data_IF_324801355449
#
_entry.id   IF_324801355449
#
_cell.length_a   1.000
_cell.length_b   1.000
_cell.length_c   1.000
_cell.angle_alpha   90.00
_cell.angle_beta   90.00
_cell.angle_gamma   90.00
#
_symmetry.space_group_name_H-M   'P 1'
#
loop_
_entity.id
_entity.type
_entity.pdbx_description
1 polymer ?
#
# COMPACT_ATOMS: atom_id res chain seq x y z
N UNK A 1 -32.94 18.64 33.04
CA UNK A 1 -33.41 17.84 34.08
C UNK A 1 -32.96 17.96 35.48
N UNK A 2 -33.16 18.79 36.32
CA UNK A 2 -32.55 19.05 37.51
C UNK A 2 -31.84 17.95 38.32
N UNK A 3 -32.79 16.98 38.04
CA UNK A 3 -32.61 15.96 39.49
C UNK A 3 -31.27 15.15 38.76
N UNK A 4 -30.54 15.79 37.66
CA UNK A 4 -29.10 15.12 37.58
C UNK A 4 -28.13 15.84 38.52
N UNK A 5 -28.03 16.52 38.74
CA UNK A 5 -27.17 17.57 39.80
C UNK A 5 -27.18 16.88 40.89
N UNK A 6 -28.53 16.15 41.61
CA UNK A 6 -28.71 15.98 42.82
C UNK A 6 -28.74 14.51 43.17
N UNK A 7 -27.95 13.83 43.78
CA UNK A 7 -27.99 12.81 44.10
C UNK A 7 -29.30 11.78 45.12
N UNK A 8 -30.14 11.23 44.49
CA UNK A 8 -31.02 10.22 45.11
C UNK A 8 -32.18 10.69 44.91
N UNK A 9 -32.45 11.92 43.55
CA UNK A 9 -32.95 12.56 43.00
C UNK A 9 -33.81 11.80 42.09
N UNK A 10 -35.29 11.71 41.93
CA UNK A 10 -35.92 10.88 41.01
C UNK A 10 -37.01 11.63 40.55
N UNK A 11 -37.74 11.86 39.28
CA UNK A 11 -38.77 12.73 38.81
C UNK A 11 -40.01 12.15 38.12
N UNK A 12 -40.94 12.22 37.76
CA UNK A 12 -42.38 11.74 37.75
C UNK A 12 -43.02 12.90 37.01
N UNK A 13 -44.07 12.20 36.29
CA UNK A 13 -45.03 13.01 35.37
C UNK A 13 -46.09 13.36 36.36
N UNK A 14 -46.27 13.91 36.96
CA UNK A 14 -47.67 14.51 37.88
C UNK A 14 -49.31 14.77 36.56
N UNK A 15 -50.18 14.22 36.79
CA UNK A 15 -51.50 15.02 36.15
C UNK A 15 -51.86 16.26 36.31
N UNK A 16 -52.61 17.23 35.80
CA UNK A 16 -52.86 18.03 36.37
C UNK A 16 -53.88 18.43 37.44
N UNK A 17 -54.72 17.06 37.62
CA UNK A 17 -55.97 16.75 38.99
C UNK A 17 -54.96 15.79 39.90
N UNK A 18 -53.82 16.00 40.06
CA UNK A 18 -52.73 15.04 40.68
C UNK A 18 -53.47 13.82 40.93
N UNK A 19 -54.39 12.97 39.89
CA UNK A 19 -54.84 11.81 40.60
C UNK A 19 -53.77 10.67 40.13
N UNK A 20 -52.68 10.70 39.49
CA UNK A 20 -51.77 9.59 39.95
C UNK A 20 -50.61 9.73 40.65
N UNK A 21 -50.52 10.66 41.93
CA UNK A 21 -49.57 10.76 42.83
C UNK A 21 -49.61 9.43 43.89
N UNK A 22 -50.60 8.88 43.64
CA UNK A 22 -49.81 7.26 44.70
C UNK A 22 -49.28 6.62 44.02
N UNK A 23 -49.58 6.62 42.76
CA UNK A 23 -48.85 5.89 41.57
C UNK A 23 -47.00 6.52 41.56
N UNK A 24 -47.38 7.37 41.47
CA UNK A 24 -46.27 8.21 41.46
C UNK A 24 -45.29 7.77 42.83
N UNK A 25 -45.67 8.12 43.88
CA UNK A 25 -45.24 7.88 44.95
C UNK A 25 -44.27 6.27 45.31
N UNK A 26 -45.36 5.21 44.71
CA UNK A 26 -44.48 3.99 44.92
C UNK A 26 -43.76 3.93 44.02
N UNK A 27 -43.89 4.51 42.91
CA UNK A 27 -43.18 3.84 41.48
C UNK A 27 -41.28 4.40 41.70
N UNK A 28 -41.45 6.08 42.29
CA UNK A 28 -40.29 6.72 42.99
C UNK A 28 -39.57 5.94 44.22
N UNK A 29 -40.14 5.29 45.28
CA UNK A 29 -39.96 4.15 46.08
C UNK A 29 -39.54 3.19 45.41
N UNK A 30 -40.39 2.34 45.12
CA UNK A 30 -39.29 0.85 44.16
C UNK A 30 -38.03 1.86 43.38
N UNK A 31 -37.97 2.74 42.82
CA UNK A 31 -36.85 3.16 41.88
C UNK A 31 -35.82 3.45 42.87
N UNK A 32 -36.35 4.49 44.12
CA UNK A 32 -35.02 4.89 44.82
C UNK A 32 -34.41 3.34 45.89
N UNK A 33 -35.05 2.49 45.92
CA UNK A 33 -34.80 0.95 46.39
C UNK A 33 -34.24 0.03 45.42
N UNK A 34 -34.13 0.27 44.39
CA UNK A 34 -33.73 -0.62 43.50
C UNK A 34 -32.27 -0.10 42.83
N UNK A 35 -31.55 1.31 43.67
CA UNK A 35 -30.34 1.68 43.19
C UNK A 35 -29.89 2.01 44.26
N UNK A 36 -28.38 1.69 44.42
CA UNK A 36 -27.31 1.85 45.57
C UNK A 36 -25.75 2.29 45.29
N UNK A 37 -26.30 4.06 45.74
CA UNK A 37 -25.40 4.69 45.07
C UNK A 37 -24.37 5.14 46.23
N UNK A 38 -23.23 4.83 46.38
CA UNK A 38 -21.90 5.79 47.18
C UNK A 38 -22.05 7.24 47.26
N UNK A 39 -21.58 8.04 48.44
CA UNK A 39 -21.25 9.23 49.26
C UNK A 39 -19.91 9.69 49.53
N UNK A 40 -19.38 10.19 49.36
CA UNK A 40 -17.74 10.54 50.20
C UNK A 40 -18.34 11.96 51.24
N UNK A 41 -17.87 11.73 51.98
CA UNK A 41 -17.88 12.95 53.14
C UNK A 41 -16.63 13.37 53.58
N UNK A 42 -16.57 14.37 54.58
CA UNK A 42 -14.96 14.30 55.31
C UNK A 42 -14.47 15.08 54.03
N UNK A 43 -12.75 15.02 54.91
CA UNK A 43 -11.44 15.75 54.51
C UNK A 43 -10.98 14.74 53.35
N UNK A 44 -11.65 15.03 52.08
CA UNK A 44 -11.26 14.02 51.13
C UNK A 44 -10.00 15.06 49.83
N UNK A 45 -9.46 16.38 50.64
CA UNK A 45 -8.86 17.37 49.82
C UNK A 45 -7.51 16.31 49.36
N UNK A 46 -6.79 16.58 48.54
CA UNK A 46 -5.60 15.98 48.04
C UNK A 46 -5.23 14.12 47.78
N UNK A 47 -6.75 13.64 48.12
CA UNK A 47 -7.12 11.92 48.28
C UNK A 47 -7.56 11.49 47.03
N UNK A 48 -6.75 10.74 46.56
CA UNK A 48 -7.40 10.30 45.37
C UNK A 48 -8.68 8.73 45.60
N UNK A 49 -9.33 9.03 45.13
CA UNK A 49 -10.56 7.51 45.51
C UNK A 49 -11.13 7.06 44.24
N UNK A 50 -10.33 5.96 43.96
CA UNK A 50 -11.26 5.12 42.90
C UNK A 50 -12.37 4.00 43.68
N UNK A 51 -13.12 3.90 42.15
CA UNK A 51 -14.18 2.94 43.12
C UNK A 51 -14.47 2.26 42.34
N UNK A 52 -14.96 0.89 42.56
CA UNK A 52 -15.37 -0.12 41.08
C UNK A 52 -16.13 -0.97 41.99
N UNK A 53 -17.61 -0.79 41.28
CA UNK A 53 -19.06 -1.64 42.00
C UNK A 53 -18.66 -3.15 41.42
N UNK A 54 -19.61 -3.87 41.91
CA UNK A 54 -19.76 -5.55 42.01
C UNK A 54 -21.17 -5.43 42.04
N UNK A 55 -21.94 -5.15 41.46
CA UNK A 55 -23.64 -5.50 41.39
C UNK A 55 -24.01 -7.18 41.07
N UNK A 56 -24.40 -7.79 41.86
CA UNK A 56 -25.63 -9.19 41.92
C UNK A 56 -24.28 -10.08 41.12
N UNK A 57 -22.97 -10.43 41.62
CA UNK A 57 -22.16 -11.50 41.00
C UNK A 57 -21.75 -11.11 39.44
N UNK A 58 -22.39 -10.14 39.03
CA UNK A 58 -21.56 -9.48 37.84
C UNK A 58 -20.26 -9.07 37.80
N UNK A 59 -19.62 -9.18 36.55
CA UNK A 59 -18.07 -8.70 36.38
C UNK A 59 -18.06 -6.83 37.08
N UNK A 60 -16.82 -6.80 37.26
CA UNK A 60 -16.67 -5.59 38.29
C UNK A 60 -16.63 -5.03 37.36
N UNK A 61 -17.18 -3.60 37.77
CA UNK A 61 -17.35 -2.50 36.57
C UNK A 61 -16.23 -1.32 37.33
N UNK A 62 -15.20 -0.95 36.52
CA UNK A 62 -14.44 0.37 36.97
C UNK A 62 -15.12 1.57 37.12
N UNK A 63 -14.47 2.50 37.60
CA UNK A 63 -15.30 4.11 37.38
C UNK A 63 -16.23 4.35 37.78
N UNK A 64 -17.19 2.94 38.70
CA UNK A 64 -18.80 3.39 39.00
C UNK A 64 -18.84 2.86 40.60
N UNK A 65 -19.29 3.64 41.19
CA UNK A 65 -19.89 3.94 42.38
C UNK A 65 -21.23 4.04 42.96
N UNK A 66 -22.27 3.24 41.69
CA UNK A 66 -23.84 2.78 41.82
C UNK A 66 -24.20 1.58 41.08
N UNK A 67 -24.84 0.69 41.84
CA UNK A 67 -26.06 -0.25 41.32
C UNK A 67 -26.94 0.16 41.19
N UNK A 68 -27.39 -0.50 40.15
CA UNK A 68 -29.02 -0.14 39.66
C UNK A 68 -29.75 -1.32 39.57
N UNK A 69 -31.23 -1.48 39.20
CA UNK A 69 -31.86 -2.63 39.05
C UNK A 69 -31.97 -3.98 40.10
N UNK A 70 -31.60 -3.30 41.28
CA UNK A 70 -31.15 -4.44 42.46
C UNK A 70 -32.68 -4.23 43.51
N UNK A 71 -33.01 -6.07 43.77
CA UNK A 71 -33.93 -6.33 44.34
C UNK A 71 -34.04 -6.22 45.99
N UNK A 72 -35.13 -6.02 46.49
CA UNK A 72 -35.06 -5.98 48.36
C UNK A 72 -34.00 -7.33 48.30
N UNK A 73 -33.33 -7.42 49.24
CA UNK A 73 -32.32 -8.85 49.54
C UNK A 73 -31.17 -8.70 49.22
N UNK A 74 -30.92 -8.50 47.97
CA UNK A 74 -30.00 -7.99 47.19
C UNK A 74 -28.45 -7.64 47.68
N UNK A 75 -27.39 -8.31 47.49
CA UNK A 75 -26.08 -7.29 48.10
C UNK A 75 -24.93 -6.41 47.07
N UNK A 76 -24.98 -5.27 47.36
CA UNK A 76 -23.94 -5.02 46.59
C UNK A 76 -22.80 -4.37 47.07
N UNK A 77 -21.19 -5.01 46.74
CA UNK A 77 -20.42 -5.24 46.88
C UNK A 77 -19.42 -3.72 46.22
N UNK A 78 -18.44 -3.02 46.97
CA UNK A 78 -18.00 -1.88 46.09
C UNK A 78 -16.40 -1.93 46.81
N UNK A 79 -15.38 -2.41 45.58
CA UNK A 79 -13.69 -2.28 45.60
C UNK A 79 -13.42 -0.82 45.80
N UNK A 80 -12.69 -0.03 47.05
CA UNK A 80 -12.43 1.41 46.84
C UNK A 80 -11.21 1.61 47.04
N UNK A 81 -10.54 1.86 46.43
CA UNK A 81 -9.21 2.18 46.07
C UNK A 81 -8.58 3.75 46.87
N UNK A 82 -8.12 4.07 48.18
CA UNK A 82 -7.66 5.21 48.76
C UNK A 82 -6.10 5.42 48.18
N UNK A 83 -5.76 6.22 47.65
CA UNK A 83 -4.42 6.68 47.56
C UNK A 83 -3.82 8.16 47.76
N UNK A 84 -3.13 8.43 48.46
CA UNK A 84 -1.97 8.95 49.17
C UNK A 84 -1.01 10.11 48.38
N UNK A 85 -1.43 11.42 47.18
CA UNK A 85 -0.30 11.42 46.71
C UNK A 85 1.15 11.82 47.02
N UNK A 86 0.72 13.04 48.29
CA UNK A 86 2.05 13.18 49.16
C UNK A 86 1.67 12.87 50.87
N UNK A 87 3.00 12.67 51.11
CA UNK A 87 3.05 12.56 52.53
C UNK A 87 2.72 13.32 53.86
N UNK A 88 1.90 13.95 53.79
CA UNK A 88 1.29 14.54 54.82
C UNK A 88 1.59 14.17 56.16
N UNK A 89 1.83 14.79 57.00
CA UNK A 89 1.80 14.31 58.56
C UNK A 89 0.89 14.49 59.72
N UNK A 90 -0.78 15.20 58.86
CA UNK A 90 -2.17 15.15 59.19
C UNK A 90 -2.92 14.00 59.00
N UNK A 91 -3.47 13.38 59.76
CA UNK A 91 -4.37 12.03 60.03
C UNK A 91 -5.87 12.72 58.77
N UNK A 92 -6.81 11.73 58.35
CA UNK A 92 -7.86 13.07 57.75
C UNK A 92 -8.60 11.72 57.94
N UNK A 93 -10.01 12.34 57.99
CA UNK A 93 -11.24 11.27 58.36
C UNK A 93 -12.52 11.22 57.28
N UNK A 94 -12.68 10.43 56.78
CA UNK A 94 -13.39 10.37 55.44
C UNK A 94 -14.42 9.42 55.60
N UNK A 95 -15.62 9.66 55.60
CA UNK A 95 -16.73 8.95 55.62
C UNK A 95 -17.42 8.41 54.10
N UNK A 96 -17.89 7.06 53.96
CA UNK A 96 -18.67 6.18 52.58
C UNK A 96 -19.76 5.69 53.26
N UNK A 97 -20.54 6.43 52.55
CA UNK A 97 -21.90 5.83 53.25
C UNK A 97 -23.05 5.66 51.50
N UNK A 98 -24.38 4.75 51.92
CA UNK A 98 -24.96 4.80 50.63
C UNK A 98 -25.81 5.92 50.73
N UNK A 99 -26.23 6.74 50.01
CA UNK A 99 -27.32 7.57 49.62
C UNK A 99 -28.53 7.35 49.95
N UNK A 100 -28.99 8.44 50.83
CA UNK A 100 -30.28 8.21 51.51
C UNK A 100 -30.31 7.16 53.09
N UNK A 101 -29.49 6.36 52.81
CA UNK A 101 -29.16 5.31 53.96
C UNK A 101 -28.10 6.15 55.59
N UNK A 102 -28.62 5.58 56.65
CA UNK A 102 -28.04 6.32 58.11
C UNK A 102 -26.48 5.32 58.40
N UNK A 103 -26.61 4.03 57.99
CA UNK A 103 -25.35 2.86 58.29
C UNK A 103 -24.44 3.90 57.28
N UNK A 104 -22.85 4.12 58.02
CA UNK A 104 -21.82 4.61 57.09
C UNK A 104 -20.32 3.96 57.74
N UNK A 105 -19.72 3.77 56.64
CA UNK A 105 -18.20 3.60 57.04
C UNK A 105 -17.24 4.56 57.05
N UNK A 106 -16.63 5.03 58.44
CA UNK A 106 -15.69 5.80 58.84
C UNK A 106 -14.68 5.11 58.79
N UNK A 107 -13.47 6.08 58.00
CA UNK A 107 -12.36 5.57 57.45
C UNK A 107 -11.06 6.78 58.35
N UNK A 108 -10.43 6.51 59.22
CA UNK A 108 -9.31 7.12 59.60
C UNK A 108 -7.86 6.84 58.48
N UNK A 109 -7.55 7.71 57.60
CA UNK A 109 -6.31 7.64 57.08
C UNK A 109 -5.42 8.33 57.75
N UNK A 110 -3.90 7.17 57.83
CA UNK A 110 -3.05 7.80 58.69
C UNK A 110 -1.71 7.48 57.78
N UNK A 111 -0.81 8.70 57.11
CA UNK A 111 0.35 8.37 56.42
C UNK A 111 1.30 7.87 57.26
N UNK A 112 2.32 7.39 56.80
CA UNK A 112 3.56 6.56 57.56
C UNK A 112 4.45 7.41 56.89
N UNK A 113 4.85 8.55 56.84
CA UNK A 113 6.41 9.17 56.18
C UNK A 113 7.51 8.93 57.22
N UNK A 114 7.66 8.88 58.36
CA UNK A 114 8.99 8.66 58.76
C UNK A 114 9.06 7.31 59.21
N UNK A 115 10.59 6.80 58.75
CA UNK A 115 11.37 5.88 59.44
C UNK A 115 11.79 5.57 61.02
N UNK A 116 11.55 4.15 61.00
CA UNK A 116 11.64 3.60 62.57
C UNK A 116 13.10 3.73 63.05
N UNK A 117 13.94 3.62 62.22
CA UNK A 117 15.47 4.73 62.82
C UNK A 117 15.59 5.82 62.95
N UNK A 118 14.12 6.79 62.30
CA UNK A 118 14.20 8.09 62.68
C UNK A 118 14.46 8.45 64.51
N UNK A 119 13.71 7.51 65.33
CA UNK A 119 13.73 7.77 66.63
C UNK A 119 15.11 7.85 67.19
N UNK A 120 15.96 7.12 67.32
CA UNK A 120 16.96 6.71 67.45
C UNK A 120 17.75 8.00 67.40
N UNK A 121 18.03 8.87 67.59
CA UNK A 121 19.46 9.53 67.38
C UNK A 121 20.93 9.52 68.12
N UNK A 122 21.82 9.07 67.89
CA UNK A 122 22.84 8.48 68.37
C UNK A 122 23.73 10.16 68.23
N UNK A 123 23.31 10.97 69.33
CA UNK A 123 24.42 11.99 69.04
C UNK A 123 25.74 11.86 69.70
N UNK A 124 26.37 12.63 68.66
CA UNK A 124 28.06 12.76 69.00
C UNK A 124 28.74 11.34 69.06
N UNK A 125 28.13 10.54 67.89
CA UNK A 125 28.58 9.11 67.72
C UNK A 125 29.89 9.05 67.16
N UNK A 126 30.33 7.77 67.99
CA UNK A 126 31.80 7.19 67.43
C UNK A 126 31.39 6.63 65.95
N UNK A 127 30.87 6.29 65.33
CA UNK A 127 30.67 6.27 63.53
C UNK A 127 31.13 7.53 62.67
N UNK A 128 31.02 9.18 63.67
CA UNK A 128 30.58 10.20 63.24
C UNK A 128 31.64 10.43 63.05
N UNK A 129 32.93 10.16 62.78
CA UNK A 129 34.80 10.60 63.39
C UNK A 129 34.26 10.48 64.86
N UNK A 130 34.54 9.74 65.81
CA UNK A 130 35.04 9.84 66.90
C UNK A 130 34.22 10.94 67.54
N UNK A 131 32.67 11.31 66.94
CA UNK A 131 31.82 12.33 67.62
C UNK A 131 31.71 13.75 67.05
N UNK A 132 32.26 13.81 65.99
CA UNK A 132 31.82 15.25 64.89
C UNK A 132 30.36 15.09 64.40
N UNK A 133 29.82 14.45 64.76
CA UNK A 133 28.66 14.03 63.99
C UNK A 133 27.56 13.62 64.69
N UNK A 134 26.36 13.41 64.66
CA UNK A 134 25.42 12.74 64.90
C UNK A 134 24.96 11.43 63.81
N UNK A 135 24.81 10.42 64.60
CA UNK A 135 24.48 9.50 64.00
C UNK A 135 22.52 8.61 63.51
N UNK A 136 22.00 9.12 62.20
CA UNK A 136 20.93 8.61 62.27
C UNK A 136 20.46 8.11 61.48
N UNK A 137 19.91 6.69 61.16
CA UNK A 137 19.38 5.83 59.93
C UNK A 137 20.43 5.61 59.16
N UNK A 138 21.69 5.35 59.19
CA UNK A 138 22.64 4.91 58.72
C UNK A 138 23.49 5.75 58.07
N UNK A 139 23.70 7.09 58.47
CA UNK A 139 24.45 8.52 57.92
C UNK A 139 24.43 8.99 59.11
N UNK A 140 25.45 9.81 58.97
CA UNK A 140 25.96 10.90 59.73
C UNK A 140 25.66 12.41 59.57
N UNK A 141 25.04 13.30 60.39
CA UNK A 141 24.87 14.81 60.26
C UNK A 141 26.16 15.37 61.25
N UNK A 142 26.64 15.97 60.33
CA UNK A 142 27.89 16.85 61.28
C UNK A 142 27.60 17.68 61.57
N UNK A 143 27.97 17.99 62.95
CA UNK A 143 28.65 19.29 63.64
C UNK A 143 29.30 20.68 62.67
N UNK A 144 28.95 21.69 63.07
CA UNK A 144 29.66 22.74 62.44
C UNK A 144 30.77 22.89 62.25
N UNK A 145 31.22 22.86 60.95
CA UNK A 145 32.92 23.23 60.51
C UNK A 145 33.14 21.68 60.42
N UNK A 146 32.75 20.89 60.22
CA UNK A 146 32.74 18.97 59.46
C UNK A 146 31.55 19.09 58.87
N UNK A 147 32.71 17.78 57.59
CA UNK A 147 32.10 17.52 56.41
C UNK A 147 32.34 16.32 56.25
N UNK A 148 31.81 16.03 55.24
CA UNK A 148 32.01 14.42 54.67
C UNK A 148 30.86 13.24 55.10
N UNK A 149 31.01 12.02 54.28
CA UNK A 149 29.73 11.28 54.69
C UNK A 149 30.08 10.61 56.51
N UNK A 150 31.21 10.73 56.97
CA UNK A 150 31.48 9.86 58.38
C UNK A 150 32.04 11.33 59.30
N UNK A 151 31.80 12.61 58.58
CA UNK A 151 32.46 13.68 59.40
C UNK A 151 33.82 13.74 59.81
N UNK A 152 34.43 12.85 58.42
CA UNK A 152 35.98 13.35 58.73
C UNK A 152 36.50 14.86 58.56
N UNK A 153 36.16 15.24 57.79
CA UNK A 153 37.03 16.57 56.98
C UNK A 153 36.37 17.92 57.95
N UNK A 154 37.51 18.69 58.25
CA UNK A 154 37.17 19.79 58.93
C UNK A 154 37.65 21.04 57.75
N UNK A 155 37.01 22.32 58.23
CA UNK A 155 37.26 23.93 57.55
C UNK A 155 38.54 23.65 56.96
N UNK A 156 39.68 23.65 57.65
CA UNK A 156 41.01 23.69 57.82
C UNK A 156 42.10 23.14 56.31
N UNK A 157 40.99 22.13 55.68
CA UNK A 157 41.19 21.69 54.58
C UNK A 157 41.19 21.70 53.19
N UNK A 158 40.35 22.89 53.23
CA UNK A 158 39.59 23.29 52.10
C UNK A 158 40.41 23.70 51.15
N UNK A 159 40.86 23.47 49.84
CA UNK A 159 41.26 24.33 48.88
C UNK A 159 40.09 23.99 47.79
N UNK A 160 38.81 25.09 47.91
CA UNK A 160 37.58 25.07 47.37
C UNK A 160 37.54 24.60 45.36
N UNK A 161 38.80 24.72 44.82
CA UNK A 161 39.47 24.64 43.59
C UNK A 161 39.23 23.26 42.96
N UNK A 162 39.75 22.08 44.48
CA UNK A 162 39.99 20.67 44.12
C UNK A 162 38.73 20.12 43.64
N UNK A 163 37.56 20.13 43.79
CA UNK A 163 36.38 19.98 43.18
C UNK A 163 35.51 20.41 41.65
N UNK A 164 36.65 21.32 41.18
CA UNK A 164 36.25 21.96 40.12
C UNK A 164 36.73 21.34 38.71
N UNK A 165 36.27 21.03 38.01
CA UNK A 165 36.91 20.71 36.60
C UNK A 165 37.81 21.25 35.86
N UNK A 166 37.17 23.03 35.58
CA UNK A 166 38.06 24.17 35.47
C UNK A 166 37.20 25.17 36.11
N UNK A 167 38.03 26.56 36.67
CA UNK A 167 37.73 27.39 36.87
C UNK A 167 36.27 27.90 37.18
N UNK A 168 35.35 28.10 35.84
CA UNK A 168 34.43 28.64 35.50
C UNK A 168 33.00 27.54 35.60
N UNK A 169 33.26 25.95 35.60
CA UNK A 169 32.57 24.92 35.71
C UNK A 169 31.83 25.02 37.33
N UNK A 170 30.52 24.22 37.58
CA UNK A 170 30.57 24.53 39.11
C UNK A 170 30.63 23.29 39.49
N UNK A 171 31.40 23.57 40.75
CA UNK A 171 32.06 21.92 42.11
C UNK A 171 31.16 20.92 41.45
N UNK A 172 31.74 19.91 41.20
CA UNK A 172 31.66 18.20 41.25
C UNK A 172 30.35 18.08 39.84
N UNK A 173 30.29 19.00 39.10
CA UNK A 173 29.83 19.45 37.81
C UNK A 173 28.09 19.80 38.04
N UNK A 174 27.83 20.29 39.49
CA UNK A 174 26.57 20.45 40.18
C UNK A 174 25.93 19.31 39.89
N UNK A 175 26.49 17.89 40.07
CA UNK A 175 25.62 16.61 40.04
C UNK A 175 26.01 15.53 41.29
N UNK A 176 27.31 15.84 42.32
CA UNK A 176 27.89 16.01 43.40
C UNK A 176 27.94 17.11 44.82
N UNK A 177 28.29 16.32 45.81
CA UNK A 177 29.20 16.82 47.00
C UNK A 177 30.32 16.90 47.31
N UNK A 178 31.21 18.31 47.32
CA UNK A 178 32.62 18.51 47.51
C UNK A 178 32.73 17.84 48.73
N UNK A 179 33.52 16.92 49.24
CA UNK A 179 34.05 16.51 50.47
C UNK A 179 35.77 16.58 50.45
N UNK A 180 35.79 17.01 50.85
CA UNK A 180 37.98 17.17 51.35
C UNK A 180 38.90 17.30 50.26
N UNK A 181 38.00 18.18 48.61
CA UNK A 181 38.71 18.10 47.59
C UNK A 181 38.71 16.60 46.27
N UNK A 182 37.17 16.34 47.23
CA UNK A 182 37.10 14.84 46.23
C UNK A 182 35.36 14.89 46.33
N UNK A 183 34.87 14.88 45.05
CA UNK A 183 33.45 14.30 44.71
C UNK A 183 33.05 13.23 44.65
N UNK A 184 31.48 13.15 45.70
CA UNK A 184 30.79 12.19 46.11
C UNK A 184 29.73 12.58 45.03
N UNK A 185 29.44 12.00 43.68
CA UNK A 185 28.34 12.03 43.02
C UNK A 185 27.05 11.19 43.65
N UNK A 186 25.88 11.89 43.27
CA UNK A 186 24.49 11.98 43.54
C UNK A 186 24.12 10.71 43.14
N UNK A 187 23.04 9.72 43.95
CA UNK A 187 22.18 8.90 43.56
C UNK A 187 21.03 9.49 42.00
N UNK A 188 21.44 8.50 40.64
CA UNK A 188 19.93 9.08 40.11
C UNK A 188 19.30 7.83 40.13
N UNK A 189 18.14 7.65 39.73
CA UNK A 189 17.37 6.93 39.33
C UNK A 189 17.42 6.27 38.16
N UNK A 190 18.10 6.86 37.11
CA UNK A 190 18.43 6.76 35.84
C UNK A 190 19.12 5.99 35.22
N UNK A 191 20.41 5.51 36.97
CA UNK A 191 21.62 5.67 36.50
C UNK A 191 22.58 5.60 37.84
N UNK A 192 23.81 5.81 36.80
CA UNK A 192 25.18 5.91 37.48
C UNK A 192 25.76 7.11 37.47
N UNK A 193 26.05 8.16 38.36
CA UNK A 193 26.94 9.51 37.74
C UNK A 193 28.28 8.71 38.56
N UNK A 194 29.28 8.89 37.49
CA UNK A 194 30.50 8.75 38.11
C UNK A 194 32.07 9.77 37.73
N UNK A 195 32.98 9.32 37.51
CA UNK A 195 34.21 10.37 37.55
C UNK A 195 34.82 11.03 38.71
N UNK A 196 35.99 11.98 38.48
CA UNK A 196 36.63 12.74 39.45
C UNK A 196 35.31 13.85 40.04
N UNK A 197 35.12 14.58 39.04
CA UNK A 197 34.17 15.61 38.95
C UNK A 197 32.74 15.21 38.85
N UNK A 198 32.11 14.22 39.00
CA UNK A 198 30.63 13.40 38.79
C UNK A 198 30.59 14.29 37.46
N UNK A 199 31.35 14.03 36.66
CA UNK A 199 30.99 14.64 34.91
C UNK A 199 30.65 13.37 33.82
N UNK A 200 30.61 12.73 34.23
CA UNK A 200 30.35 11.54 33.32
C UNK A 200 28.68 10.88 34.10
N UNK A 201 28.37 9.87 33.11
CA UNK A 201 26.78 9.13 33.58
C UNK A 201 26.81 8.31 32.63
N UNK A 202 26.19 6.91 32.41
CA UNK A 202 25.66 6.31 31.70
C UNK A 202 24.75 6.05 31.44
N UNK A 203 23.48 7.28 31.57
CA UNK A 203 22.36 7.05 30.79
C UNK A 203 22.18 7.96 30.11
N UNK A 204 22.97 9.29 29.43
CA UNK A 204 22.74 10.47 28.42
C UNK A 204 23.12 10.35 27.17
N UNK A 205 23.81 8.85 26.87
CA UNK A 205 24.16 8.78 25.40
C UNK A 205 22.71 8.87 24.80
N UNK A 206 22.96 8.82 23.56
CA UNK A 206 22.27 8.73 21.95
C UNK A 206 21.28 7.20 22.17
N UNK A 207 19.76 7.88 21.63
CA UNK A 207 18.98 6.48 21.32
C UNK A 207 18.76 6.39 20.01
N UNK A 208 18.26 5.20 19.94
CA UNK A 208 18.20 4.99 18.56
C UNK A 208 16.61 3.78 18.80
N UNK A 209 15.41 4.64 18.38
CA UNK A 209 14.46 3.72 18.54
C UNK A 209 13.74 3.59 20.12
N UNK A 210 14.03 4.40 20.87
CA UNK A 210 13.92 5.01 22.40
C UNK A 210 15.08 3.97 23.26
N UNK A 211 15.84 2.96 22.69
CA UNK A 211 16.19 2.36 23.37
C UNK A 211 18.33 2.96 23.44
N UNK A 212 18.50 3.07 24.21
CA UNK A 212 20.13 3.80 25.21
C UNK A 212 20.89 2.79 23.99
N UNK A 213 21.86 3.60 23.06
CA UNK A 213 22.77 2.58 22.31
C UNK A 213 22.37 1.80 21.51
N UNK A 214 21.44 2.04 21.29
CA UNK A 214 20.52 0.88 20.28
C UNK A 214 20.23 -0.60 21.39
N UNK A 215 20.55 -0.64 22.47
CA UNK A 215 20.52 -2.10 23.21
C UNK A 215 21.71 -2.65 23.07
N UNK A 216 22.61 -2.43 22.15
CA UNK A 216 23.80 -3.39 21.95
C UNK A 216 25.56 -2.44 22.08
N UNK A 217 25.13 -1.57 23.19
CA UNK A 217 26.19 -0.91 23.21
C UNK A 217 25.38 -0.84 24.83
N UNK A 218 27.03 -0.33 25.51
CA UNK A 218 26.86 0.49 27.20
C UNK A 218 27.48 1.79 26.80
N UNK A 219 26.77 2.50 27.19
CA UNK A 219 27.02 4.36 27.65
C UNK A 219 27.83 4.52 28.31
N UNK A 220 28.99 5.06 28.21
CA UNK A 220 30.17 5.50 29.04
C UNK A 220 30.27 7.11 28.60
N UNK A 221 29.96 8.19 29.76
CA UNK A 221 30.32 9.40 29.51
C UNK A 221 29.70 9.66 28.24
N UNK A 222 28.79 9.52 27.90
CA UNK A 222 28.04 10.18 26.65
C UNK A 222 28.46 9.60 24.89
N UNK A 223 29.08 8.79 25.14
CA UNK A 223 29.31 7.64 24.37
C UNK A 223 29.01 6.25 24.18
N UNK A 224 28.18 5.96 23.20
CA UNK A 224 28.02 4.32 22.71
C UNK A 224 29.05 3.40 22.45
N UNK A 225 29.72 2.80 23.80
CA UNK A 225 30.29 1.77 23.49
C UNK A 225 30.45 0.49 22.45
N UNK A 226 30.03 0.55 21.61
CA UNK A 226 29.36 -1.04 21.10
C UNK A 226 29.75 -2.24 21.46
N UNK A 227 28.88 -3.41 21.75
CA UNK A 227 29.35 -4.65 21.85
C UNK A 227 29.88 -5.28 20.33
N UNK A 228 30.74 -6.71 20.60
CA UNK A 228 30.81 -7.13 19.45
C UNK A 228 29.75 -7.32 18.01
N UNK A 229 30.07 -6.84 17.33
CA UNK A 229 29.03 -7.59 16.29
C UNK A 229 28.44 -5.69 15.90
N UNK A 230 28.46 -5.42 16.89
CA UNK A 230 27.93 -4.12 16.45
C UNK A 230 28.69 -2.68 16.42
N UNK A 231 28.05 -1.23 15.51
CA UNK A 231 29.20 -0.51 14.63
C UNK A 231 28.02 0.51 14.95
N UNK A 232 28.72 1.73 14.53
CA UNK A 232 27.95 3.40 14.47
C UNK A 232 27.83 3.97 15.93
N UNK A 233 27.50 5.14 15.80
CA UNK A 233 27.43 6.14 16.41
C UNK A 233 26.27 5.64 17.81
N UNK A 234 25.41 5.39 17.28
CA UNK A 234 24.12 4.71 17.72
C UNK A 234 24.10 2.74 18.15
N UNK A 235 24.94 1.99 18.25
CA UNK A 235 25.40 0.70 18.19
C UNK A 235 24.02 -0.19 17.08
N UNK A 236 23.60 0.85 16.18
CA UNK A 236 22.34 0.17 15.61
C UNK A 236 22.64 -0.68 14.66
N UNK A 237 23.93 -0.56 13.89
CA UNK A 237 24.41 -1.40 12.67
C UNK A 237 25.37 -2.55 13.07
N UNK A 238 24.37 -4.04 12.59
CA UNK A 238 24.80 -5.32 12.84
C UNK A 238 25.80 -4.98 11.70
N UNK A 239 26.97 -6.36 11.86
CA UNK A 239 28.49 -6.49 11.31
C UNK A 239 27.88 -8.07 10.87
N UNK A 240 27.53 -8.44 11.53
CA UNK A 240 26.56 -9.89 10.87
C UNK A 240 25.95 -9.79 9.40
N UNK A 241 26.64 -10.58 8.54
CA UNK A 241 25.79 -10.33 7.00
C UNK A 241 25.53 -11.89 6.93
N UNK A 242 24.83 -12.23 7.66
CA UNK A 242 24.32 -13.69 7.86
C UNK A 242 22.70 -13.96 7.73
N UNK A 243 22.07 -12.67 8.09
CA UNK A 243 20.44 -11.82 7.15
C UNK A 243 20.81 -11.96 6.02
N UNK A 244 22.10 -11.44 5.36
CA UNK A 244 22.23 -10.85 3.95
C UNK A 244 21.82 -11.88 3.00
N UNK A 245 22.39 -13.08 3.54
CA UNK A 245 22.59 -14.48 2.20
C UNK A 245 21.82 -15.21 1.90
N UNK A 246 21.33 -14.83 0.38
CA UNK A 246 20.53 -15.73 -0.18
C UNK A 246 20.15 -16.96 -0.07
N UNK A 247 18.90 -17.58 -0.35
CA UNK A 247 19.07 -19.20 -0.02
C UNK A 247 20.17 -20.09 -1.16
N UNK A 248 20.65 -18.84 -2.31
CA UNK A 248 21.85 -19.71 -3.15
C UNK A 248 23.50 -19.85 -2.72
N UNK A 249 23.29 -18.85 -1.53
CA UNK A 249 24.52 -18.98 -0.47
C UNK A 249 24.89 -17.56 -1.30
N UNK A 250 24.45 -16.70 -1.59
CA UNK A 250 25.19 -15.43 -2.24
C UNK A 250 24.90 -14.31 -1.27
N UNK A 251 25.72 -13.71 -0.60
CA UNK A 251 25.54 -12.25 0.07
C UNK A 251 24.55 -11.18 -1.04
N UNK A 252 23.80 -11.09 -1.01
CA UNK A 252 22.43 -10.26 -1.79
C UNK A 252 22.29 -10.41 -3.06
N UNK A 253 22.09 -11.82 -3.00
CA UNK A 253 22.21 -12.65 -4.83
C UNK A 253 23.16 -12.05 -5.67
N UNK A 254 24.21 -11.36 -4.98
CA UNK A 254 25.63 -10.54 -5.67
C UNK A 254 25.21 -9.40 -6.48
N UNK A 255 23.75 -9.24 -6.02
CA UNK A 255 23.72 -7.71 -6.76
C UNK A 255 23.16 -6.32 -5.85
N UNK A 256 24.01 -6.32 -4.44
CA UNK A 256 23.76 -5.45 -3.89
C UNK A 256 24.79 -5.61 -2.71
N UNK A 257 25.00 -4.57 -1.78
CA UNK A 257 26.01 -4.50 -0.44
C UNK A 257 24.86 -5.09 0.76
N UNK A 258 25.62 -5.97 1.22
CA UNK A 258 24.84 -6.18 2.78
C UNK A 258 25.32 -4.52 3.51
N UNK A 259 24.44 -3.47 3.94
CA UNK A 259 24.93 -2.55 5.05
C UNK A 259 23.69 -2.82 6.47
N UNK A 260 24.57 -3.14 7.69
CA UNK A 260 23.78 -2.89 9.09
C UNK A 260 22.91 -4.26 8.71
N UNK A 261 23.32 -5.66 8.32
CA UNK A 261 22.27 -6.80 8.25
C UNK A 261 21.12 -6.56 6.80
N UNK A 262 21.54 -5.76 6.50
CA UNK A 262 20.11 -5.75 5.12
C UNK A 262 20.62 -5.15 3.75
N UNK A 263 20.15 -6.08 2.55
CA UNK A 263 20.93 -5.94 1.34
C UNK A 263 20.22 -4.90 0.44
N UNK A 264 21.53 -3.53 0.56
CA UNK A 264 20.72 -2.49 -0.92
C UNK A 264 21.11 -2.75 -1.83
N UNK A 265 20.10 -2.87 -2.79
CA UNK A 265 20.19 -3.70 -4.11
C UNK A 265 21.07 -2.67 -5.21
N UNK A 266 22.15 -2.73 -5.74
CA UNK A 266 22.49 -1.98 -6.44
C UNK A 266 22.22 -1.64 -8.07
N UNK A 267 21.60 -2.84 -8.35
CA UNK A 267 21.23 -3.50 -9.84
C UNK A 267 20.29 -2.60 -9.89
N UNK A 268 19.70 -2.31 -10.77
CA UNK A 268 18.65 -1.65 -11.68
C UNK A 268 17.46 -2.32 -11.34
N UNK A 269 16.11 -2.00 -10.92
CA UNK A 269 15.16 -3.34 -10.90
C UNK A 269 15.82 -4.47 -9.94
N UNK A 270 15.87 -4.65 -9.43
CA UNK A 270 16.42 -5.69 -8.03
C UNK A 270 15.67 -5.35 -7.04
N UNK A 271 14.92 -6.01 -6.20
CA UNK A 271 14.24 -5.91 -5.15
C UNK A 271 14.00 -6.92 -4.31
N UNK A 272 13.96 -6.83 -2.97
CA UNK A 272 13.70 -8.09 -1.99
C UNK A 272 14.66 -7.99 -0.75
N UNK A 273 14.59 -8.65 0.05
CA UNK A 273 15.21 -8.82 1.45
C UNK A 273 16.92 -9.30 0.57
N UNK A 274 17.18 -10.03 0.09
CA UNK A 274 18.36 -10.36 -0.46
C UNK A 274 18.47 -10.06 -2.21
N UNK A 275 18.14 -9.48 -3.03
CA UNK A 275 17.85 -8.73 -3.65
C UNK A 275 17.61 -9.92 -5.01
N UNK A 276 16.93 -10.56 -4.71
CA UNK A 276 16.80 -11.77 -5.12
C UNK A 276 15.80 -11.74 -6.70
N UNK A 277 14.88 -10.55 -6.09
CA UNK A 277 13.57 -10.57 -7.30
C UNK A 277 14.47 -9.33 -8.60
N UNK A 278 14.42 -9.58 -9.22
CA UNK A 278 15.33 -8.98 -10.47
C UNK A 278 14.09 -9.27 -12.25
N UNK A 279 12.76 -8.47 -12.53
CA UNK A 279 12.40 -9.12 -13.35
C UNK A 279 13.25 -8.88 -14.77
N UNK A 280 13.95 -7.42 -14.57
CA UNK A 280 14.86 -6.72 -15.66
C UNK A 280 16.28 -7.49 -15.60
N UNK A 281 16.44 -8.20 -14.84
CA UNK A 281 17.99 -8.96 -14.90
C UNK A 281 18.20 -10.03 -15.85
N UNK A 282 17.39 -11.10 -15.87
CA UNK A 282 16.93 -12.24 -16.81
C UNK A 282 15.97 -12.19 -17.99
N UNK A 283 15.59 -12.49 -19.27
CA UNK A 283 15.17 -12.62 -20.00
C UNK A 283 14.03 -13.74 -20.24
N UNK A 284 12.81 -13.27 -19.51
CA UNK A 284 11.23 -14.29 -18.98
C UNK A 284 11.53 -15.12 -20.07
N UNK A 285 10.89 -14.37 -21.17
CA UNK A 285 10.16 -14.73 -22.51
C UNK A 285 11.10 -16.24 -22.92
N UNK A 286 13.12 -15.67 -22.93
CA UNK A 286 13.13 -16.84 -23.52
C UNK A 286 13.78 -17.85 -22.96
N UNK A 287 14.02 -17.79 -21.84
CA UNK A 287 14.13 -19.21 -20.94
C UNK A 287 12.12 -20.28 -20.89
N UNK A 288 11.25 -20.09 -21.22
CA UNK A 288 10.15 -20.57 -21.27
C UNK A 288 9.74 -20.91 -22.79
N UNK A 289 10.64 -20.84 -23.80
CA UNK A 289 10.73 -20.92 -25.41
C UNK A 289 10.28 -22.48 -25.53
N UNK A 290 11.16 -23.30 -25.49
CA UNK A 290 11.04 -24.99 -25.22
C UNK A 290 9.68 -25.43 -24.79
N UNK A 291 9.04 -24.88 -23.56
CA UNK A 291 7.31 -25.10 -22.91
C UNK A 291 6.48 -24.48 -24.28
N UNK A 292 6.46 -23.59 -24.97
CA UNK A 292 5.22 -22.63 -25.61
C UNK A 292 5.37 -23.36 -26.95
N UNK A 293 6.60 -23.46 -27.20
CA UNK A 293 6.83 -24.57 -28.49
C UNK A 293 6.23 -25.90 -28.43
N UNK A 294 6.28 -26.09 -27.41
CA UNK A 294 5.94 -28.03 -27.68
C UNK A 294 4.22 -27.90 -26.97
N UNK A 295 4.02 -27.06 -26.69
CA UNK A 295 2.72 -26.47 -26.53
C UNK A 295 1.68 -26.14 -27.82
N UNK A 296 2.35 -25.45 -28.64
CA UNK A 296 2.06 -25.61 -30.30
C UNK A 296 1.87 -26.64 -30.97
N UNK A 297 2.85 -27.39 -30.46
CA UNK A 297 3.08 -28.84 -31.78
C UNK A 297 2.02 -29.19 -30.96
N UNK A 298 1.34 -29.83 -30.18
CA UNK A 298 0.50 -30.49 -29.11
C UNK A 298 -0.86 -30.19 -29.47
N UNK A 299 -1.39 -29.04 -29.96
CA UNK A 299 -2.65 -28.60 -29.71
C UNK A 299 -3.47 -27.81 -30.99
N UNK A 300 -4.04 -28.13 -31.67
CA UNK A 300 -4.71 -27.47 -33.28
C UNK A 300 -5.98 -26.47 -32.82
N UNK A 301 -6.00 -26.23 -31.33
CA UNK A 301 -7.55 -25.10 -31.43
C UNK A 301 -7.26 -24.15 -29.76
N UNK A 302 -7.19 -23.35 -30.25
CA UNK A 302 -7.11 -22.00 -29.66
C UNK A 302 -8.12 -21.83 -28.98
N UNK A 303 -8.22 -21.99 -27.42
CA UNK A 303 -9.63 -20.98 -27.29
C UNK A 303 -9.08 -19.89 -25.94
N UNK A 304 -10.46 -18.31 -26.92
CA UNK A 304 -10.13 -17.77 -26.45
C UNK A 304 -10.89 -17.47 -24.89
N UNK A 305 -10.28 -17.42 -23.82
CA UNK A 305 -10.74 -16.93 -22.46
C UNK A 305 -9.89 -15.55 -22.34
N UNK A 306 -11.06 -14.40 -22.28
CA UNK A 306 -10.94 -12.92 -21.84
C UNK A 306 -10.76 -12.99 -20.19
N UNK A 307 -9.42 -12.43 -20.07
CA UNK A 307 -9.61 -12.23 -18.46
C UNK A 307 -8.59 -10.52 -18.38
N UNK A 308 -8.61 -10.60 -17.55
CA UNK A 308 -8.51 -8.55 -17.03
C UNK A 308 -6.71 -8.70 -17.10
N UNK A 309 -6.58 -6.95 -17.02
CA UNK A 309 -5.18 -6.50 -18.15
C UNK A 309 -4.23 -6.28 -16.52
N UNK A 310 -4.35 -6.30 -15.28
CA UNK A 310 -3.45 -6.33 -14.39
C UNK A 310 -2.43 -7.00 -14.29
N UNK A 311 -1.55 -7.09 -14.77
CA UNK A 311 0.05 -7.36 -13.92
C UNK A 311 0.05 -8.78 -15.18
N UNK A 312 0.53 -8.56 -16.21
CA UNK A 312 0.80 -9.77 -17.36
C UNK A 312 1.79 -9.49 -17.78
N UNK A 313 2.53 -10.05 -18.24
CA UNK A 313 4.03 -9.30 -19.07
C UNK A 313 4.00 -10.13 -20.44
N UNK A 314 4.03 -9.15 -21.93
CA UNK A 314 3.48 -9.87 -22.41
C UNK A 314 5.07 -10.12 -23.55
N UNK A 315 4.88 -11.76 -24.19
CA UNK A 315 6.45 -12.07 -24.69
C UNK A 315 6.20 -12.37 -25.94
N UNK A 316 7.06 -11.76 -27.05
CA UNK A 316 7.18 -11.88 -28.57
C UNK A 316 8.28 -13.14 -28.43
N UNK A 317 8.38 -14.08 -29.62
CA UNK A 317 9.45 -14.90 -29.74
C UNK A 317 9.38 -15.33 -31.27
N UNK A 318 10.64 -14.88 -32.44
CA UNK A 318 10.42 -15.39 -33.59
C UNK A 318 10.69 -17.36 -33.27
N UNK A 319 9.69 -17.50 -33.85
CA UNK A 319 9.93 -19.44 -33.78
C UNK A 319 10.70 -19.36 -34.95
N UNK A 320 10.75 -20.90 -35.44
CA UNK A 320 11.68 -21.55 -36.21
C UNK A 320 11.70 -20.74 -37.52
N UNK A 321 10.13 -21.08 -37.76
CA UNK A 321 9.32 -20.98 -39.56
C UNK A 321 9.23 -19.35 -39.43
N UNK A 322 9.84 -18.84 -39.16
CA UNK A 322 9.91 -16.96 -38.99
C UNK A 322 8.56 -16.85 -38.48
N UNK A 323 7.73 -17.53 -38.05
CA UNK A 323 6.54 -17.05 -37.01
C UNK A 323 6.80 -16.17 -36.21
N UNK A 324 5.75 -15.52 -35.88
CA UNK A 324 5.95 -14.29 -34.50
C UNK A 324 4.72 -15.27 -33.37
N UNK A 325 5.16 -16.05 -32.48
CA UNK A 325 4.74 -16.65 -31.23
C UNK A 325 4.19 -15.59 -30.11
N UNK A 326 3.00 -15.54 -29.82
CA UNK A 326 2.95 -13.98 -29.13
C UNK A 326 2.20 -14.64 -27.92
N UNK A 327 2.60 -14.68 -26.52
CA UNK A 327 2.20 -15.03 -25.45
C UNK A 327 2.22 -14.40 -24.00
N UNK A 328 1.40 -14.70 -22.99
CA UNK A 328 1.12 -13.94 -21.65
C UNK A 328 1.92 -14.37 -20.43
N UNK A 329 2.76 -13.87 -19.70
CA UNK A 329 3.47 -14.47 -18.04
C UNK A 329 2.22 -13.51 -16.90
N UNK A 330 1.96 -14.40 -16.33
CA UNK A 330 1.46 -14.24 -14.96
C UNK A 330 2.33 -14.92 -13.76
N UNK A 331 2.19 -14.52 -12.73
CA UNK A 331 2.91 -14.79 -11.68
C UNK A 331 1.73 -14.86 -10.34
N UNK A 332 1.51 -16.06 -10.12
CA UNK A 332 0.58 -16.30 -9.14
C UNK A 332 1.17 -15.84 -7.28
N UNK A 333 0.23 -15.81 -6.87
CA UNK A 333 0.38 -14.83 -4.98
C UNK A 333 1.70 -16.40 -4.66
N UNK A 334 1.41 -17.13 -5.15
CA UNK A 334 2.38 -18.28 -4.44
C UNK A 334 4.20 -18.08 -5.35
N UNK A 335 4.19 -17.20 -6.34
CA UNK A 335 5.36 -17.14 -7.08
C UNK A 335 5.13 -18.00 -8.28
N UNK A 336 4.48 -18.96 -8.50
CA UNK A 336 4.29 -20.34 -9.80
C UNK A 336 4.05 -19.06 -11.03
N UNK A 337 4.78 -19.25 -12.10
CA UNK A 337 4.57 -18.57 -13.33
C UNK A 337 3.59 -19.41 -14.08
N UNK A 338 2.75 -18.71 -14.44
CA UNK A 338 1.28 -19.44 -15.83
C UNK A 338 1.44 -18.60 -16.85
N UNK A 339 1.50 -19.38 -18.04
CA UNK A 339 1.65 -19.05 -19.04
C UNK A 339 0.10 -19.41 -19.68
N UNK A 340 -0.38 -18.04 -20.70
CA UNK A 340 -1.95 -17.39 -21.42
C UNK A 340 -1.71 -17.06 -22.38
N UNK A 341 -2.93 -17.68 -23.32
CA UNK A 341 -3.30 -16.89 -24.35
C UNK A 341 -1.90 -16.95 -25.52
N UNK A 342 -1.55 -18.02 -26.15
CA UNK A 342 -0.20 -18.34 -26.73
C UNK A 342 -0.58 -18.17 -27.74
N UNK A 343 -0.25 -17.68 -28.77
CA UNK A 343 -0.78 -17.35 -30.35
C UNK A 343 0.04 -17.63 -31.46
N UNK A 344 0.22 -17.90 -32.08
CA UNK A 344 1.05 -18.18 -33.58
C UNK A 344 -0.01 -17.35 -34.65
N UNK A 345 0.95 -16.13 -35.22
CA UNK A 345 0.23 -15.41 -36.30
C UNK A 345 1.02 -15.26 -37.10
N UNK A 346 0.20 -15.50 -38.89
CA UNK A 346 0.68 -14.88 -39.95
C UNK A 346 2.22 -15.43 -40.45
N UNK A 347 2.35 -16.91 -40.64
CA UNK A 347 3.16 -17.09 -41.49
C UNK A 347 3.18 -16.47 -43.12
N UNK A 348 4.36 -16.08 -43.81
CA UNK A 348 4.18 -15.76 -45.18
C UNK A 348 4.08 -16.83 -46.05
N UNK A 349 2.90 -17.13 -46.52
CA UNK A 349 2.75 -18.04 -47.73
C UNK A 349 3.40 -17.75 -48.88
N UNK A 350 4.52 -18.81 -49.69
CA UNK A 350 5.27 -18.67 -50.47
C UNK A 350 4.50 -18.01 -51.66
N UNK A 351 4.94 -16.82 -52.80
CA UNK A 351 3.93 -16.64 -53.45
C UNK A 351 3.76 -17.41 -54.59
N UNK A 352 2.64 -17.76 -55.67
CA UNK A 352 2.68 -18.33 -57.17
C UNK A 352 3.59 -18.11 -57.91
N UNK A 353 4.47 -18.40 -57.72
CA UNK A 353 5.88 -17.73 -59.19
C UNK A 353 4.57 -18.12 -60.74
N UNK A 354 4.14 -19.02 -60.90
CA UNK A 354 3.88 -19.48 -62.25
C UNK A 354 2.67 -18.84 -62.16
N UNK A 355 2.00 -18.04 -61.84
CA UNK A 355 1.01 -16.67 -62.07
C UNK A 355 1.64 -15.60 -62.27
N UNK A 356 2.79 -15.31 -61.86
CA UNK A 356 3.08 -14.20 -62.87
C UNK A 356 3.69 -13.92 -63.68
N UNK A 357 4.32 -14.98 -63.66
CA UNK A 357 5.33 -15.42 -65.13
C UNK A 357 3.72 -15.47 -65.92
N UNK A 358 3.14 -16.01 -65.92
CA UNK A 358 1.63 -16.01 -67.41
C UNK A 358 1.30 -14.73 -67.77
N UNK A 359 1.39 -13.89 -66.42
CA UNK A 359 0.97 -12.66 -66.54
C UNK A 359 1.58 -11.35 -67.51
N UNK A 360 2.90 -11.44 -66.79
CA UNK A 360 3.57 -11.04 -67.34
C UNK A 360 3.80 -11.01 -69.36
N UNK A 361 4.32 -11.96 -69.78
CA UNK A 361 4.38 -13.06 -70.60
C UNK A 361 3.06 -12.41 -71.60
N UNK A 362 1.69 -12.42 -70.99
CA UNK A 362 0.34 -11.81 -71.92
C UNK A 362 0.82 -10.35 -72.24
N UNK A 363 0.86 -9.78 -71.20
CA UNK A 363 0.85 -8.36 -71.51
C UNK A 363 1.89 -7.76 -72.67
N UNK A 364 2.95 -8.31 -72.64
CA UNK A 364 3.93 -8.05 -73.33
C UNK A 364 3.49 -8.22 -75.13
N UNK A 365 2.85 -9.60 -74.97
CA UNK A 365 2.37 -10.08 -76.49
C UNK A 365 1.16 -8.66 -76.86
N UNK A 366 0.59 -8.49 -76.07
CA UNK A 366 -0.58 -7.68 -75.87
C UNK A 366 -0.55 -5.96 -76.35
N UNK A 367 0.69 -5.60 -75.67
CA UNK A 367 1.35 -4.34 -76.16
C UNK A 367 1.74 -4.22 -77.59
N UNK A 368 2.69 -5.31 -78.10
CA UNK A 368 3.08 -5.68 -79.55
C UNK A 368 2.09 -5.64 -80.39
N UNK A 369 0.93 -6.44 -79.93
CA UNK A 369 -0.01 -6.54 -81.31
C UNK A 369 -0.50 -4.40 -81.11
N UNK A 370 -1.36 -4.14 -80.09
CA UNK A 370 -1.79 -2.75 -80.06
C UNK A 370 -1.18 -2.13 -80.81
N UNK A 371 0.19 -1.74 -80.75
CA UNK A 371 1.43 -0.96 -81.43
C UNK A 371 1.61 -1.61 -83.21
N UNK A 372 1.56 -2.39 -83.71
CA UNK A 372 1.26 -3.07 -84.36
C UNK A 372 -0.33 -2.27 -85.15
N UNK A 373 -1.52 -2.93 -84.33
CA UNK A 373 -2.08 -1.67 -84.88
C UNK A 373 -2.77 -0.39 -84.95
N UNK A 374 -1.89 0.23 -84.22
CA UNK A 374 -1.95 1.76 -83.88
C UNK A 374 -1.25 1.87 -85.41
N UNK A 375 0.06 1.45 -85.60
CA UNK A 375 0.82 1.76 -86.91
C UNK A 375 0.13 1.49 -88.18
N UNK A 376 -0.55 0.72 -88.33
CA UNK A 376 -1.43 -0.02 -89.85
C UNK A 376 -1.99 0.92 -89.47
N UNK A 377 -3.28 1.67 -89.09
CA UNK A 377 -4.19 2.54 -88.86
C UNK A 377 -3.51 3.82 -89.20
N UNK A 378 -2.84 3.87 -88.50
CA UNK A 378 -1.70 5.37 -89.14
C UNK A 378 -1.95 5.35 -90.68
N UNK A 379 -0.96 4.62 -90.94
CA UNK A 379 -1.07 3.89 -92.34
C UNK A 379 -2.05 4.04 -93.48
N UNK A 380 -3.15 3.65 -92.68
CA UNK A 380 -4.51 3.42 -93.92
C UNK A 380 -5.22 4.56 -93.39
N UNK A 381 -5.17 5.70 -92.47
CA UNK A 381 -5.63 6.62 -92.62
C UNK A 381 -4.96 8.00 -92.95
N UNK A 382 -3.74 7.87 -93.59
CA UNK A 382 -2.85 8.46 -94.37
C UNK A 382 -3.10 8.23 -95.85
N UNK A 383 -3.45 6.72 -96.28
CA UNK A 383 -3.38 6.30 -97.58
C UNK A 383 -4.87 7.05 -98.30
N UNK A 384 -6.03 6.50 -97.07
CA UNK A 384 -7.39 7.23 -97.46
C UNK A 384 -6.96 8.47 -97.78
N UNK A 385 -6.43 9.55 -96.63
CA UNK A 385 -6.61 11.05 -96.79
C UNK A 385 -5.74 11.40 -98.27
N UNK A 386 -4.81 10.49 -98.92
CA UNK A 386 -4.46 10.55 -100.01
C UNK A 386 -5.32 10.40 -100.87
N UNK A 387 -5.98 9.59 -100.97
CA UNK A 387 -6.95 8.96 -102.30
C UNK A 387 -8.25 9.65 -102.01
N UNK A 388 -8.49 10.13 -101.11
CA UNK A 388 -9.70 10.85 -101.19
C UNK A 388 -9.80 12.67 -102.06
N UNK A 389 -8.35 13.11 -101.22
CA UNK A 389 -8.20 14.38 -102.40
C UNK A 389 -7.40 14.41 -103.23
N UNK A 390 -7.09 13.12 -103.76
CA UNK A 390 -7.09 13.05 -105.37
C UNK A 390 -8.22 12.49 -106.20
N UNK A 391 -9.45 11.76 -105.84
CA UNK A 391 -11.10 11.86 -105.94
C UNK A 391 -11.86 13.27 -106.08
N UNK A 392 -11.16 14.52 -105.09
CA UNK A 392 -12.01 15.52 -104.90
C UNK A 392 -11.41 16.47 -105.68
N UNK A 393 -10.05 16.26 -106.75
CA UNK A 393 -9.73 16.62 -107.65
C UNK A 393 -10.48 16.62 -108.91
N UNK A 394 -10.66 14.84 -108.86
CA UNK A 394 -11.03 14.75 -110.51
C UNK A 394 -12.53 15.17 -110.65
N UNK A 395 -13.21 15.49 -109.68
CA UNK A 395 -14.79 15.57 -109.34
C UNK A 395 -15.11 16.96 -109.74
N UNK A 396 -14.12 17.77 -109.92
CA UNK A 396 -14.57 19.38 -109.83
C UNK A 396 -14.24 19.90 -111.49
N UNK A 397 -14.13 19.54 -112.24
CA UNK A 397 -14.21 19.62 -113.83
C UNK A 397 -15.13 18.73 -114.54
N UNK A 398 -16.58 19.76 -114.86
CA UNK A 398 -16.36 19.77 -116.40
C UNK A 398 -18.11 20.55 -116.85
N UNK A 399 -18.57 21.77 -117.17
CA UNK A 399 -19.25 22.30 -118.23
C UNK A 399 -20.83 21.87 -118.28
N UNK A 400 -21.43 23.18 -117.91
CA UNK A 400 -23.30 23.32 -118.36
C UNK A 400 -23.32 23.09 -119.40
N UNK A 401 -24.71 22.29 -119.82
CA UNK A 401 -25.18 22.71 -121.35
C UNK A 401 -26.83 22.60 -120.52
N UNK A 402 -27.37 24.24 -121.57
CA UNK A 402 -28.76 24.34 -120.97
C UNK A 402 -29.61 24.09 -122.19
N UNK A 403 -30.96 23.46 -122.00
CA UNK A 403 -32.06 24.38 -122.70
C UNK A 403 -33.35 23.97 -122.27
N UNK A 404 -34.40 25.14 -122.10
CA UNK A 404 -34.87 26.15 -122.33
C UNK A 404 -36.35 24.98 -122.88
N UNK A 405 -37.41 25.77 -122.94
CA UNK A 405 -38.73 25.62 -122.72
C UNK A 405 -39.87 25.63 -123.52
N UNK A 406 -39.99 24.59 -123.93
CA UNK A 406 -41.01 24.77 -125.37
C UNK A 406 -41.13 23.37 -125.87
N UNK A 407 -41.43 22.20 -125.32
CA UNK A 407 -42.21 21.25 -125.71
C UNK A 407 -42.55 19.82 -123.91
N UNK A 408 -43.73 19.80 -124.79
CA UNK A 408 -44.74 18.79 -123.26
C UNK A 408 -45.32 17.60 -124.11
N UNK A 409 -45.16 16.50 -123.50
CA UNK A 409 -45.21 15.14 -123.83
C UNK A 409 -46.23 14.41 -122.69
N UNK A 410 -47.28 14.54 -122.87
CA UNK A 410 -48.39 13.48 -121.84
C UNK A 410 -48.91 12.50 -122.60
N UNK A 411 -48.30 11.73 -122.05
CA UNK A 411 -49.50 10.04 -122.34
C UNK A 411 -49.54 9.13 -121.28
N UNK A 412 -50.87 9.06 -121.17
CA UNK A 412 -51.56 7.97 -119.77
C UNK A 412 -51.87 6.33 -120.58
N UNK A 413 -52.11 5.77 -119.28
CA UNK A 413 -52.81 4.74 -119.39
C UNK A 413 -52.96 3.23 -120.05
N UNK A 414 -52.19 1.95 -119.61
CA UNK A 414 -53.22 1.30 -118.42
C UNK A 414 -53.72 0.15 -119.70
N UNK A 415 -53.72 -0.76 -118.80
CA UNK A 415 -54.46 -2.29 -118.78
C UNK A 415 -53.66 -3.83 -119.21
N UNK A 416 -53.74 -4.88 -118.59
CA UNK A 416 -55.41 -5.36 -117.99
C UNK A 416 -55.10 -6.52 -117.05
N UNK A 417 -56.29 -7.03 -116.30
CA UNK A 417 -56.24 -8.21 -115.06
C UNK A 417 -55.81 -9.29 -116.09
N UNK A 418 -56.21 -10.37 -114.79
CA UNK A 418 -56.43 -11.83 -114.82
C UNK A 418 -55.38 -12.67 -115.80
N UNK A 419 -55.41 -14.15 -115.27
CA UNK A 419 -54.70 -15.20 -115.34
C UNK A 419 -53.29 -15.08 -114.99
N UNK A 420 -52.99 -16.24 -113.98
CA UNK A 420 -52.57 -17.74 -113.88
C UNK A 420 -51.43 -17.80 -114.62
N UNK A 421 -50.40 -18.41 -113.91
CA UNK A 421 -50.10 -19.64 -114.04
C UNK A 421 -48.73 -19.54 -114.48
N UNK A 422 -47.56 -20.22 -114.10
CA UNK A 422 -47.66 -21.43 -113.03
C UNK A 422 -46.34 -21.62 -113.15
N UNK A 423 -45.08 -22.66 -111.99
CA UNK A 423 -44.26 -23.96 -112.06
C UNK A 423 -43.56 -23.60 -112.96
N UNK A 424 -41.87 -24.00 -112.40
CA UNK A 424 -41.96 -25.48 -111.75
C UNK A 424 -40.73 -25.48 -110.75
N UNK A 425 -41.87 -26.35 -109.80
CA UNK A 425 -40.60 -26.74 -108.65
C UNK A 425 -39.83 -28.03 -109.58
N UNK A 426 -38.39 -28.07 -108.31
CA UNK A 426 -37.41 -29.34 -108.42
C UNK A 426 -37.04 -28.57 -106.67
N UNK A 427 -37.35 -29.92 -105.47
CA UNK A 427 -37.43 -31.37 -105.46
C UNK A 427 -35.64 -31.78 -105.86
N UNK A 428 -34.74 -32.54 -104.97
CA UNK A 428 -34.65 -32.80 -103.81
C UNK A 428 -33.48 -33.07 -103.40
N UNK A 429 -32.79 -32.56 -102.32
CA UNK A 429 -33.34 -33.14 -100.53
C UNK A 429 -32.30 -32.58 -99.66
N UNK A 430 -32.57 -31.68 -98.47
CA UNK A 430 -33.48 -32.79 -97.15
C UNK A 430 -32.22 -34.24 -97.19
N UNK A 431 -31.97 -34.53 -95.64
CA UNK A 431 -32.83 -34.77 -94.31
C UNK A 431 -31.17 -33.73 -93.17
N UNK A 432 -32.53 -33.00 -92.27
CA UNK A 432 -33.26 -33.29 -91.16
C UNK A 432 -33.09 -34.37 -90.34
N UNK A 433 -33.29 -33.56 -88.84
CA UNK A 433 -33.92 -33.05 -87.79
C UNK A 433 -33.79 -32.66 -86.54
N UNK A 434 -33.18 -31.61 -86.00
CA UNK A 434 -35.01 -30.98 -84.70
C UNK A 434 -35.47 -31.81 -84.17
N UNK A 435 -35.37 -31.19 -83.12
CA UNK A 435 -36.36 -31.63 -82.02
C UNK A 435 -35.72 -32.44 -80.72
N UNK A 436 -35.26 -32.22 -79.48
CA UNK A 436 -36.80 -31.49 -78.48
C UNK A 436 -37.40 -32.47 -77.90
N UNK A 437 -38.09 -33.39 -76.81
CA UNK A 437 -37.58 -32.32 -75.46
C UNK A 437 -37.05 -33.56 -74.02
N UNK A 438 -37.18 -32.91 -72.83
CA UNK A 438 -37.94 -33.69 -71.75
C UNK A 438 -37.41 -34.62 -70.86
N UNK A 439 -36.89 -34.47 -69.55
CA UNK A 439 -37.23 -34.78 -68.36
C UNK A 439 -37.14 -36.38 -67.94
N UNK A 440 -36.38 -36.40 -66.99
CA UNK A 440 -36.72 -37.22 -65.48
C UNK A 440 -37.38 -38.63 -66.27
N UNK A 441 -36.58 -39.63 -65.52
CA UNK A 441 -37.18 -40.40 -64.23
C UNK A 441 -36.30 -41.83 -64.50
N UNK A 442 -35.93 -42.19 -63.28
CA UNK A 442 -35.63 -43.13 -62.63
C UNK A 442 -36.00 -42.62 -61.32
#
# INVERSE_FOLDING_TARGET
NYAKLIPGATVGLLQKDSGNILQLIISAYEELRSEVELEVLGDTEGLNLSFTALCDNRTPVPHQKKCSHMKVGDTASFNVTVNIPNCERRGRHIIIKPVGLGDALEILVRPECDCDCQKEVEVNSSKCHNGNGSFQCGVCACNPGHMGPRCECGEDMLSTDSCKEALDLPSCSGRGDCYCGQCICHLSPYGNIYGPFCQCDNFSCVRHKGLLCGDNGDCDCGECVCRSGWTGEYCNCTTSTDSCISEDGVLCSGRGDCICGKCVCTNPGASGPACERCPTCGDPCHSKRSCVECHLSADGQSREEYFSKDGSVSCSLQGENECLITFLITTDNEGKTIIHSISEKDCPKPPNIPMIMLGVSLAILLIGVVLLCIWKLLVSFHDRKEVAKFEAERSKAKWQTGTNPLYRGSTSTFKNVTYKHREKQKLRGCNSSKDIPNMKKK
#
